data_IF_306255184341
#
_entry.id   IF_306255184341
#
_cell.length_a   1.000
_cell.length_b   1.000
_cell.length_c   1.000
_cell.angle_alpha   90.00
_cell.angle_beta   90.00
_cell.angle_gamma   90.00
#
_symmetry.space_group_name_H-M   'P 1'
#
loop_
_entity.id
_entity.type
_entity.pdbx_description
1 polymer ?
#
# COMPACT_ATOMS: atom_id res chain seq x y z
N UNK A 1 -17.28 -5.01 0.52
CA UNK A 1 -16.56 -5.23 -0.29
C UNK A 1 -15.03 -5.06 -0.98
N UNK A 2 -14.56 -5.94 -1.57
CA UNK A 2 -12.94 -5.97 -1.41
C UNK A 2 -12.46 -5.45 -2.57
N UNK A 3 -11.45 -4.97 -2.35
CA UNK A 3 -10.89 -4.13 -3.65
C UNK A 3 -9.15 -4.58 -4.17
N UNK A 4 -9.38 -5.75 -5.37
CA UNK A 4 -8.08 -5.84 -5.94
C UNK A 4 -7.23 -6.44 -5.08
N UNK A 5 -7.44 -6.66 -3.81
CA UNK A 5 -5.80 -7.18 -3.00
C UNK A 5 -5.93 -8.67 -2.48
N UNK A 6 -6.39 -10.01 -3.17
CA UNK A 6 -7.13 -10.71 -2.94
C UNK A 6 -5.92 -11.91 -3.28
N UNK A 7 -4.60 -11.40 -3.99
CA UNK A 7 -3.82 -12.33 -4.56
C UNK A 7 -3.27 -12.98 -3.31
N UNK A 8 -3.08 -12.16 -2.28
CA UNK A 8 -2.24 -13.00 -1.18
C UNK A 8 -2.79 -14.73 -1.04
N UNK A 9 -2.19 -15.46 -0.94
CA UNK A 9 -2.71 -16.47 -0.66
C UNK A 9 -2.68 -16.95 1.04
N UNK A 10 -3.97 -17.51 1.04
CA UNK A 10 -4.36 -17.30 2.36
C UNK A 10 -3.12 -18.29 3.19
N UNK A 11 -2.40 -19.10 2.63
CA UNK A 11 -1.74 -19.98 3.36
C UNK A 11 -0.35 -19.13 4.17
N UNK A 12 0.12 -18.28 2.83
CA UNK A 12 1.56 -17.85 2.99
C UNK A 12 0.93 -16.17 3.71
N UNK A 13 2.24 -16.19 4.73
CA UNK A 13 2.19 -14.36 5.45
C UNK A 13 3.34 -14.03 5.44
N UNK A 14 4.30 -13.02 5.38
CA UNK A 14 5.21 -13.07 5.64
C UNK A 14 6.31 -13.75 6.99
N UNK A 15 7.42 -13.82 6.49
CA UNK A 15 7.98 -14.06 7.69
C UNK A 15 8.19 -13.55 8.70
N UNK A 16 7.69 -12.39 8.79
CA UNK A 16 8.37 -11.12 9.82
C UNK A 16 9.60 -10.45 9.34
N UNK A 17 10.38 -9.88 10.42
CA UNK A 17 11.25 -8.81 10.13
C UNK A 17 12.40 -10.02 9.20
N UNK A 18 12.65 -11.20 9.62
CA UNK A 18 13.90 -11.73 8.92
C UNK A 18 13.22 -11.49 7.49
N UNK A 19 12.27 -11.74 6.63
CA UNK A 19 11.89 -11.59 5.38
C UNK A 19 12.09 -10.33 5.44
N UNK A 20 11.60 -9.17 5.78
CA UNK A 20 11.31 -8.23 5.53
C UNK A 20 13.14 -7.64 5.61
N UNK A 21 13.99 -7.89 6.41
CA UNK A 21 15.36 -6.99 6.41
C UNK A 21 16.09 -8.20 5.20
N UNK A 22 15.78 -9.64 4.68
CA UNK A 22 16.57 -10.28 4.05
C UNK A 22 15.98 -9.83 1.88
N UNK A 23 14.94 -9.32 2.44
CA UNK A 23 14.08 -9.70 0.69
C UNK A 23 13.79 -8.55 0.09
N UNK A 24 13.47 -7.72 1.25
CA UNK A 24 13.14 -6.43 0.51
C UNK A 24 13.39 -5.17 1.32
N UNK A 25 14.05 -4.43 1.28
CA UNK A 25 14.58 -3.37 1.40
C UNK A 25 14.38 -1.69 0.87
N UNK A 26 13.37 -0.80 1.66
CA UNK A 26 13.11 -0.35 1.08
C UNK A 26 13.73 1.04 0.83
N UNK A 27 14.35 1.95 -0.37
CA UNK A 27 15.09 2.96 -1.00
C UNK A 27 15.16 4.06 0.44
N UNK A 28 16.02 4.38 0.37
CA UNK A 28 16.24 5.84 1.13
C UNK A 28 14.94 6.83 1.20
N UNK A 29 14.83 7.00 -0.11
CA UNK A 29 13.79 8.07 -0.31
C UNK A 29 12.68 7.46 0.10
N UNK A 30 12.47 6.21 -0.55
CA UNK A 30 11.20 5.83 0.25
C UNK A 30 10.97 5.59 1.67
N UNK A 31 12.10 4.98 2.45
CA UNK A 31 11.81 5.07 3.99
C UNK A 31 12.01 6.57 4.71
N UNK A 32 11.96 8.01 3.60
CA UNK A 32 12.02 9.02 4.14
C UNK A 32 10.39 9.20 3.90
N UNK A 33 9.82 8.59 3.21
CA UNK A 33 8.22 9.12 2.57
C UNK A 33 7.53 8.51 3.95
N UNK A 34 7.84 7.34 3.77
CA UNK A 34 6.81 6.55 4.67
C UNK A 34 7.14 6.71 6.29
N UNK A 35 8.16 6.62 6.70
CA UNK A 35 8.51 6.79 8.17
C UNK A 35 7.86 7.80 8.58
N UNK A 36 7.89 8.11 9.97
CA UNK A 36 7.03 9.36 9.84
C UNK A 36 8.28 10.43 10.52
N UNK A 37 7.54 11.74 10.66
CA UNK A 37 8.09 12.49 11.15
C UNK A 37 7.63 13.12 11.82
N UNK A 38 7.75 14.27 12.94
CA UNK A 38 6.74 14.67 13.63
C UNK A 38 5.66 15.40 12.90
N UNK A 39 6.11 15.63 11.69
CA UNK A 39 4.66 16.48 10.99
C UNK A 39 4.25 15.73 10.03
N UNK A 40 4.80 14.33 9.84
CA UNK A 40 3.99 13.61 8.85
C UNK A 40 2.63 13.77 8.92
N UNK A 41 2.33 13.97 7.75
CA UNK A 41 0.54 14.29 7.16
C UNK A 41 -0.22 12.58 7.80
N UNK A 42 1.29 11.46 7.30
CA UNK A 42 0.11 10.31 7.17
C UNK A 42 -0.15 10.03 9.06
N UNK A 43 0.47 10.80 9.89
CA UNK A 43 0.19 10.10 11.24
C UNK A 43 -1.71 10.20 11.35
N UNK A 44 -1.82 10.99 10.54
CA UNK A 44 -3.50 11.36 11.03
C UNK A 44 -4.60 9.95 10.77
N UNK A 45 -4.34 9.72 9.57
CA UNK A 45 -5.26 8.81 8.84
C UNK A 45 -4.34 7.45 8.95
N UNK A 46 -3.13 6.94 8.16
CA UNK A 46 -2.36 6.36 8.15
C UNK A 46 -1.01 5.94 8.75
N UNK A 47 -1.13 5.63 9.53
CA UNK A 47 0.71 4.89 10.38
C UNK A 47 1.55 4.87 9.74
N UNK A 48 2.43 4.78 10.85
CA UNK A 48 3.74 4.18 9.97
C UNK A 48 4.02 2.74 9.73
N UNK A 49 3.29 2.22 10.96
CA UNK A 49 3.83 0.80 10.75
C UNK A 49 2.22 0.32 9.56
N UNK A 50 1.36 0.85 9.58
CA UNK A 50 0.46 0.23 8.53
C UNK A 50 0.85 0.68 7.27
N UNK A 51 1.59 1.70 6.93
CA UNK A 51 2.19 2.21 5.43
C UNK A 51 3.12 1.27 5.50
N UNK A 52 3.66 1.07 6.24
CA UNK A 52 5.31 -0.15 5.79
C UNK A 52 4.66 -1.27 5.66
N UNK A 53 3.86 -1.63 6.43
CA UNK A 53 3.46 -3.30 6.64
C UNK A 53 2.61 -3.52 4.97
N UNK A 54 1.67 -2.80 4.98
CA UNK A 54 0.76 -2.54 3.63
C UNK A 54 1.87 -2.48 2.25
N UNK A 55 2.95 -1.89 2.66
CA UNK A 55 3.83 -1.68 1.24
C UNK A 55 4.70 -3.12 1.06
N UNK A 56 5.14 -3.77 2.15
CA UNK A 56 5.67 -5.11 2.17
C UNK A 56 4.75 -5.86 1.81
N UNK A 57 3.51 -6.02 2.38
CA UNK A 57 2.70 -7.84 2.10
C UNK A 57 1.79 -7.14 0.60
N UNK A 58 1.87 -6.17 0.13
CA UNK A 58 0.87 -5.71 -1.29
C UNK A 58 2.49 -5.80 -2.45
N UNK A 59 3.53 -5.26 -2.11
CA UNK A 59 4.37 -5.22 -3.19
C UNK A 59 5.84 -5.31 -3.03
N UNK A 60 6.30 -5.70 -1.83
CA UNK A 60 7.05 -5.90 -1.60
C UNK A 60 8.01 -4.76 -1.77
N UNK A 61 7.48 -3.98 -1.58
CA UNK A 61 7.97 -2.16 -2.05
C UNK A 61 8.29 -1.89 -3.11
N UNK A 62 7.56 -2.74 -4.16
CA UNK A 62 7.78 -2.63 -5.57
C UNK A 62 7.43 -1.52 -5.94
N UNK A 63 7.47 -0.38 -6.60
CA UNK A 63 6.71 1.10 -6.85
C UNK A 63 6.11 0.40 -8.32
N UNK A 64 6.73 0.03 -9.23
CA UNK A 64 6.12 0.15 -10.14
C UNK A 64 4.91 -1.70 -10.57
N UNK A 65 4.71 -2.08 -9.37
CA UNK A 65 3.81 -3.54 -9.70
C UNK A 65 2.83 -3.21 -10.09
N UNK A 66 2.04 -4.12 -11.37
CA UNK A 66 0.69 -3.81 -11.30
C UNK A 66 0.63 -5.65 -11.80
N UNK A 67 -0.55 -5.39 -11.52
CA UNK A 67 -1.04 -7.46 -11.07
C UNK A 67 -2.54 -7.53 -11.74
N UNK A 68 -2.97 -7.71 -12.52
CA UNK A 68 -4.27 -8.26 -12.97
C UNK A 68 -5.05 -9.00 -12.15
N UNK A 69 -6.46 -8.31 -12.41
CA UNK A 69 -7.30 -9.77 -11.40
C UNK A 69 -8.48 -10.27 -12.40
N UNK A 70 -8.49 -11.54 -11.73
CA UNK A 70 -9.50 -12.20 -12.57
C UNK A 70 -10.85 -11.33 -13.12
N UNK A 71 -11.32 -10.30 -12.14
CA UNK A 71 -12.49 -9.26 -13.29
C UNK A 71 -12.18 -8.71 -14.31
N UNK A 72 -10.64 -8.69 -14.23
CA UNK A 72 -10.20 -7.53 -15.74
C UNK A 72 -9.81 -6.11 -15.24
N UNK A 73 -9.86 -6.31 -13.43
CA UNK A 73 -9.28 -5.00 -13.19
C UNK A 73 -8.01 -5.52 -12.95
N UNK A 74 -7.15 -4.05 -12.54
CA UNK A 74 -5.51 -3.75 -12.39
C UNK A 74 -4.98 -3.31 -10.92
N UNK A 75 -4.27 -3.66 -10.26
CA UNK A 75 -3.94 -2.93 -8.97
C UNK A 75 -2.54 -2.68 -9.54
N UNK A 76 -2.51 -1.32 -8.52
CA UNK A 76 -1.60 -0.68 -9.36
C UNK A 76 -0.33 0.01 -8.34
N UNK A 77 0.64 -0.21 -8.17
CA UNK A 77 1.64 0.81 -7.45
C UNK A 77 1.90 -0.17 -6.08
N UNK A 78 2.53 0.46 -5.10
CA UNK A 78 3.27 -0.14 -4.27
C UNK A 78 2.28 -0.72 -3.07
N UNK A 79 0.78 0.42 -2.80
CA UNK A 79 -0.17 -0.33 -2.28
C UNK A 79 -1.04 -0.82 -2.92
N UNK A 80 -0.79 -1.27 -4.17
CA UNK A 80 -2.07 -2.32 -4.81
C UNK A 80 -3.72 -1.70 -5.39
N UNK A 81 -3.40 -0.24 -5.94
CA UNK A 81 -4.86 0.54 -5.86
C UNK A 81 -5.59 -0.17 -6.90
N UNK A 82 -6.52 -0.43 -6.98
CA UNK A 82 -7.02 -1.32 -8.01
C UNK A 82 -8.02 -0.37 -8.68
N UNK A 83 -8.22 -0.25 -10.27
CA UNK A 83 -8.23 0.16 -11.30
C UNK A 83 -9.89 0.33 -11.10
N UNK A 84 -10.60 -0.51 -10.59
CA UNK A 84 -12.49 -0.72 -10.70
C UNK A 84 -12.66 0.46 -10.09
N UNK A 85 -12.48 0.49 -8.55
CA UNK A 85 -12.75 1.67 -7.74
C UNK A 85 -12.07 3.12 -7.78
N UNK A 86 -11.03 2.91 -7.80
CA UNK A 86 -9.75 3.81 -7.20
C UNK A 86 -8.96 5.24 -8.39
N UNK A 87 -8.99 4.73 -9.80
CA UNK A 87 -7.60 4.97 -10.46
C UNK A 87 -8.53 4.59 -12.18
N UNK A 88 -8.07 5.44 -12.71
CA UNK A 88 -8.53 5.12 -14.23
C UNK A 88 -7.33 4.65 -14.93
N UNK A 89 -7.85 3.42 -15.81
CA UNK A 89 -7.23 2.63 -16.40
C UNK A 89 -6.90 2.67 -17.96
N UNK A 90 -8.38 3.43 -18.13
CA UNK A 90 -8.95 3.52 -19.67
C UNK A 90 -9.32 2.36 -20.06
N UNK A 91 -9.16 0.79 -19.35
CA UNK A 91 -8.94 -0.35 -19.66
C UNK A 91 -10.14 -0.98 -20.00
N UNK A 92 -11.02 -0.87 -18.77
CA UNK A 92 -12.18 -0.64 -18.68
C UNK A 92 -12.84 0.06 -17.50
N UNK A 93 -14.56 -0.28 -17.30
CA UNK A 93 -15.31 1.05 -16.47
C UNK A 93 -14.17 1.08 -15.33
N UNK A 94 -14.25 2.33 -14.49
CA UNK A 94 -13.88 2.64 -13.35
C UNK A 94 -14.55 3.65 -12.55
N UNK A 95 -14.99 3.45 -11.52
CA UNK A 95 -15.60 4.51 -10.49
C UNK A 95 -14.75 5.59 -10.17
N UNK A 96 -13.06 5.53 -10.30
CA UNK A 96 -12.08 6.71 -10.31
C UNK A 96 -12.58 7.77 -9.24
N UNK A 97 -12.57 6.98 -7.87
CA UNK A 97 -12.94 7.83 -6.95
C UNK A 97 -11.58 8.51 -6.54
N UNK A 98 -11.01 8.21 -6.94
CA UNK A 98 -9.35 9.47 -6.15
C UNK A 98 -8.90 10.35 -7.32
N UNK A 99 -9.91 10.38 -8.77
CA UNK A 99 -9.55 11.28 -9.59
C UNK A 99 -7.89 11.14 -10.69
N UNK A 100 -7.45 9.86 -10.34
CA UNK A 100 -6.31 9.91 -10.98
C UNK A 100 -6.37 9.01 -12.06
N UNK A 101 -5.08 8.82 -12.66
CA UNK A 101 -4.94 8.16 -13.76
C UNK A 101 -4.52 6.88 -12.78
N UNK A 102 -4.35 5.58 -13.13
CA UNK A 102 -3.64 4.60 -12.83
C UNK A 102 -1.92 4.51 -13.00
N UNK A 103 -1.82 5.30 -13.72
CA UNK A 103 -0.59 4.73 -14.05
C UNK A 103 0.29 6.29 -13.04
N UNK A 104 -0.30 7.35 -12.73
CA UNK A 104 0.58 8.10 -11.86
C UNK A 104 0.98 7.49 -10.16
N UNK A 105 -0.23 6.18 -10.46
CA UNK A 105 0.05 5.48 -9.07
C UNK A 105 1.44 4.78 -9.05
N UNK A 106 2.55 4.86 -10.34
CA UNK A 106 3.36 4.16 -10.40
C UNK A 106 4.58 5.00 -10.20
N UNK A 107 4.33 6.44 -9.81
CA UNK A 107 5.10 7.33 -9.85
C UNK A 107 5.93 7.37 -8.34
N UNK A 108 7.42 7.55 -8.68
CA UNK A 108 8.58 7.21 -7.11
C UNK A 108 8.04 8.53 -6.49
N UNK A 109 7.60 9.54 -6.65
CA UNK A 109 7.61 10.78 -5.39
C UNK A 109 6.05 10.48 -4.79
N UNK A 110 5.48 9.41 -4.98
CA UNK A 110 4.14 9.04 -4.28
C UNK A 110 2.92 9.99 -3.70
N UNK A 111 2.96 11.03 -4.93
CA UNK A 111 2.15 11.66 -4.40
C UNK A 111 0.81 11.80 -4.93
N UNK A 112 0.74 11.21 -5.90
CA UNK A 112 -0.92 10.59 -6.23
C UNK A 112 -1.08 9.71 -5.33
N UNK A 113 -0.34 8.58 -5.60
CA UNK A 113 -0.70 7.70 -4.54
C UNK A 113 -0.82 7.79 -3.33
N UNK A 114 -0.12 8.59 -2.66
CA UNK A 114 -0.76 8.95 -0.98
C UNK A 114 -1.71 9.76 -1.14
N UNK A 115 -1.96 10.79 -2.02
CA UNK A 115 -3.78 11.31 -2.27
C UNK A 115 -4.46 10.33 -1.96
N UNK A 116 -4.31 9.67 -2.76
CA UNK A 116 -5.12 8.32 -3.47
C UNK A 116 -5.43 7.50 -1.85
N UNK A 117 -4.59 7.41 -1.12
CA UNK A 117 -4.60 5.97 -0.21
C UNK A 117 -5.38 7.51 1.16
N UNK A 118 -4.85 8.36 1.40
CA UNK A 118 -5.93 8.99 2.04
C UNK A 118 -7.25 9.21 2.22
N UNK A 119 -7.76 9.52 0.54
CA UNK A 119 -9.38 9.37 0.44
C UNK A 119 -9.86 7.82 0.80
N UNK A 120 -8.95 6.77 0.59
CA UNK A 120 -9.00 5.19 0.98
C UNK A 120 -9.43 5.21 2.53
N UNK A 121 -8.50 5.84 3.08
CA UNK A 121 -8.62 5.55 4.81
C UNK A 121 -9.48 5.98 5.15
N UNK A 122 -9.84 7.60 4.65
CA UNK A 122 -10.79 8.17 5.57
C UNK A 122 -12.10 7.96 5.17
N UNK A 123 -12.40 7.08 4.26
CA UNK A 123 -13.93 6.62 3.87
C UNK A 123 -14.32 5.51 4.38
N UNK A 124 -15.15 4.98 3.72
CA UNK A 124 -15.64 3.60 5.02
C UNK A 124 -15.00 2.13 4.45
N UNK A 125 -14.50 1.69 5.55
CA UNK A 125 -14.00 0.62 5.80
C UNK A 125 -12.23 0.79 5.71
N UNK A 126 -11.83 1.98 5.90
CA UNK A 126 -10.83 2.47 6.23
C UNK A 126 -9.41 1.26 5.66
N UNK A 127 -8.53 1.34 6.56
CA UNK A 127 -7.82 0.42 6.07
C UNK A 127 -8.46 -1.03 5.64
N UNK A 128 -9.27 -1.58 5.96
CA UNK A 128 -9.81 -2.94 5.75
C UNK A 128 -10.23 -3.05 4.29
N UNK A 129 -9.60 -2.07 3.60
CA UNK A 129 -10.73 -1.87 1.91
C UNK A 129 -9.44 -3.03 1.37
N UNK A 130 -7.92 -2.59 2.26
CA UNK A 130 -6.79 -4.16 1.94
C UNK A 130 -6.97 -5.24 2.80
N UNK A 131 -7.48 -6.24 1.81
CA UNK A 131 -7.31 -7.63 2.14
C UNK A 131 -6.14 -7.90 2.77
N UNK A 132 -4.86 -7.69 2.66
CA UNK A 132 -3.90 -8.43 2.79
C UNK A 132 -3.56 -7.27 4.06
N UNK A 133 -4.03 -6.45 4.31
CA UNK A 133 -3.57 -5.34 5.47
C UNK A 133 -4.26 -6.12 6.68
N UNK A 134 -5.63 -6.37 6.42
CA UNK A 134 -6.45 -7.44 7.70
C UNK A 134 -5.67 -8.67 8.13
N UNK A 135 -4.79 -9.42 6.82
CA UNK A 135 -4.77 -10.64 7.12
C UNK A 135 -3.36 -10.79 7.78
N UNK A 136 -2.63 -9.85 7.45
CA UNK A 136 -0.88 -9.85 7.55
C UNK A 136 -0.32 -8.30 8.44
N UNK A 137 -1.11 -7.27 8.69
CA UNK A 137 -0.88 -6.33 9.45
C UNK A 137 -1.51 -5.84 10.21
N UNK A 138 -2.97 -6.07 10.68
CA UNK A 138 -3.59 -5.68 11.15
C UNK A 138 -3.43 -6.48 13.12
N UNK A 139 -3.21 -5.78 13.86
CA UNK A 139 -2.71 -6.06 15.01
C UNK A 139 -1.14 -6.46 15.55
N UNK A 140 -0.28 -6.38 14.46
CA UNK A 140 0.93 -6.59 14.61
C UNK A 140 1.59 -5.75 15.76
N UNK A 141 2.81 -5.80 16.40
CA UNK A 141 3.87 -4.68 16.69
C UNK A 141 4.09 -3.62 16.26
N UNK A 142 3.94 -2.35 16.09
CA UNK A 142 4.75 -1.62 15.48
C UNK A 142 5.99 -1.49 15.36
N UNK A 143 6.76 -2.28 16.42
CA UNK A 143 8.44 -2.05 16.07
C UNK A 143 8.81 -3.66 15.00
N UNK A 144 7.95 -4.02 14.83
CA UNK A 144 7.94 -5.53 13.64
C UNK A 144 8.64 -4.79 12.49
N UNK A 145 7.77 -3.64 12.20
CA UNK A 145 8.47 -3.25 10.81
C UNK A 145 9.16 -1.57 10.99
N UNK A 146 9.41 -1.29 12.10
CA UNK A 146 10.56 0.00 12.20
C UNK A 146 11.67 -0.08 11.89
N UNK A 147 12.04 -1.40 11.68
CA UNK A 147 13.60 -1.67 11.57
C UNK A 147 14.42 -0.61 10.60
N UNK A 148 13.71 -0.64 9.68
CA UNK A 148 14.01 0.72 8.41
C UNK A 148 13.98 2.05 9.09
N UNK A 149 13.21 2.46 10.00
CA UNK A 149 13.01 3.53 10.33
C UNK A 149 13.58 4.69 11.37
N UNK A 150 14.48 4.64 11.52
CA UNK A 150 15.86 5.00 12.24
C UNK A 150 15.89 7.03 12.15
N UNK A 151 15.72 7.15 13.53
CA UNK A 151 15.30 8.33 13.54
C UNK A 151 17.24 8.27 13.64
N UNK A 152 17.43 9.93 13.39
CA UNK A 152 18.96 10.21 13.34
C UNK A 152 19.13 11.65 13.76
#
# INVERSE_FOLDING_TARGET
MEYGTNRWPPTESPKGTALFLSSASPSPFLLRILCPSVQSPLKTFFSLFEGLCLAFVESNFNLSKVNENADGSFDYGIFQINSHYWCNDYKSHSENICHEDCKELLSPDLLSTINCVKKMVSGAGGMKNWVAWRLHCAGRPLSYWMTGCHKE
#
